data_IF_660560153620
#
_entry.id   IF_660560153620
#
_cell.length_a   1.000
_cell.length_b   1.000
_cell.length_c   1.000
_cell.angle_alpha   90.00
_cell.angle_beta   90.00
_cell.angle_gamma   90.00
#
_symmetry.space_group_name_H-M   'P 1'
#
loop_
_entity.id
_entity.type
_entity.pdbx_description
1 polymer ?
#
# COMPACT_ATOMS: atom_id res chain seq x y z
N UNK A 1 -20.46 -13.34 7.77
CA UNK A 1 -20.98 -14.46 6.61
C UNK A 1 -19.66 -16.10 7.45
N UNK A 2 -20.17 -16.93 7.27
CA UNK A 2 -18.49 -17.87 7.79
C UNK A 2 -17.98 -18.62 6.05
N UNK A 3 -16.72 -18.51 6.31
CA UNK A 3 -15.61 -18.27 4.66
C UNK A 3 -14.78 -19.92 5.08
N UNK A 4 -15.16 -21.15 4.48
CA UNK A 4 -14.74 -21.85 4.27
C UNK A 4 -13.51 -22.32 3.52
N UNK A 5 -12.24 -22.22 4.08
CA UNK A 5 -10.78 -22.62 3.44
C UNK A 5 -10.36 -23.95 3.22
N UNK A 6 -10.49 -24.96 2.07
CA UNK A 6 -10.06 -26.18 1.75
C UNK A 6 -8.82 -26.11 1.08
N UNK A 7 -7.91 -27.06 1.68
CA UNK A 7 -6.41 -27.06 1.09
C UNK A 7 -6.44 -28.29 1.12
N UNK A 8 -5.85 -29.07 0.05
CA UNK A 8 -4.97 -30.34 -0.05
C UNK A 8 -3.74 -30.56 0.42
N UNK A 9 -3.33 -31.50 0.85
CA UNK A 9 -1.92 -31.71 1.88
C UNK A 9 -1.07 -32.27 0.43
N UNK A 10 0.23 -31.50 0.03
CA UNK A 10 1.07 -31.81 -0.84
C UNK A 10 1.56 -32.96 -0.24
N UNK A 11 2.61 -33.76 -0.82
CA UNK A 11 3.26 -34.61 0.05
C UNK A 11 4.72 -34.59 0.73
N UNK A 12 5.39 -32.94 0.61
CA UNK A 12 6.24 -32.79 1.59
C UNK A 12 5.52 -32.29 2.76
N UNK A 13 4.22 -32.23 3.06
CA UNK A 13 3.88 -32.21 4.07
C UNK A 13 3.20 -33.20 5.14
N UNK A 14 3.25 -34.59 4.70
CA UNK A 14 2.90 -35.17 5.17
C UNK A 14 4.02 -36.09 6.38
N UNK A 15 3.08 -36.38 7.57
CA UNK A 15 3.43 -36.71 9.02
C UNK A 15 3.48 -35.44 9.40
N UNK A 16 3.35 -33.92 8.89
CA UNK A 16 3.18 -33.00 10.40
C UNK A 16 1.64 -32.85 10.58
N UNK A 17 1.67 -31.77 11.33
CA UNK A 17 0.31 -31.61 12.22
C UNK A 17 -1.05 -30.49 11.49
N UNK A 18 -1.68 -30.63 11.55
CA UNK A 18 -3.20 -30.03 11.13
C UNK A 18 -2.35 -28.94 11.57
N UNK A 19 -2.18 -28.41 12.86
CA UNK A 19 -1.72 -26.84 13.11
C UNK A 19 -0.52 -25.98 12.71
N UNK A 20 0.78 -27.54 12.30
CA UNK A 20 1.17 -26.87 11.33
C UNK A 20 1.67 -26.26 9.50
N UNK A 21 0.39 -27.57 9.59
CA UNK A 21 -0.09 -27.14 7.79
C UNK A 21 -0.80 -26.10 7.40
N UNK A 22 -1.99 -25.68 8.39
CA UNK A 22 -2.70 -24.60 8.49
C UNK A 22 -1.69 -23.15 8.61
N UNK A 23 -0.58 -23.51 9.36
CA UNK A 23 0.49 -21.94 9.71
C UNK A 23 0.83 -22.00 8.55
N UNK A 24 1.86 -22.79 7.78
CA UNK A 24 2.74 -22.73 6.74
C UNK A 24 1.75 -22.87 5.50
N UNK A 25 1.26 -23.62 4.97
CA UNK A 25 0.91 -23.52 3.77
C UNK A 25 -0.65 -22.40 3.84
N UNK A 26 -1.13 -22.12 4.79
CA UNK A 26 -2.37 -21.10 4.92
C UNK A 26 -1.80 -19.62 5.67
N UNK A 27 -0.84 -19.82 5.88
CA UNK A 27 -0.42 -18.49 6.52
C UNK A 27 -0.92 -17.96 7.95
N UNK A 28 -1.83 -19.30 8.66
CA UNK A 28 -2.65 -18.65 9.90
C UNK A 28 -1.89 -18.60 10.89
N UNK A 29 -2.47 -17.63 11.81
CA UNK A 29 -1.94 -17.72 13.11
C UNK A 29 -2.42 -18.58 14.53
N UNK A 30 -1.24 -18.83 15.03
CA UNK A 30 -1.94 -19.54 16.69
C UNK A 30 -3.18 -19.00 16.82
N UNK A 31 -3.71 -17.89 16.56
CA UNK A 31 -4.80 -17.08 17.27
C UNK A 31 -5.84 -17.82 16.15
N UNK A 32 -6.20 -17.66 15.15
CA UNK A 32 -7.31 -17.84 14.10
C UNK A 32 -7.32 -19.47 14.40
N UNK A 33 -6.19 -20.07 14.15
CA UNK A 33 -6.37 -21.88 13.97
C UNK A 33 -7.19 -21.68 15.59
N UNK A 34 -6.79 -21.32 16.88
CA UNK A 34 -7.38 -21.59 17.80
C UNK A 34 -8.84 -21.27 18.06
N UNK A 35 -9.10 -19.97 17.65
CA UNK A 35 -10.86 -19.59 16.99
C UNK A 35 -11.57 -20.56 16.62
N UNK A 36 -11.13 -21.10 15.25
CA UNK A 36 -11.59 -22.31 14.80
C UNK A 36 -11.32 -23.07 15.36
N UNK A 37 -10.33 -24.19 16.32
CA UNK A 37 -11.14 -25.43 16.46
C UNK A 37 -11.76 -25.25 17.40
N UNK A 38 -12.51 -24.27 18.22
CA UNK A 38 -13.48 -24.08 19.33
C UNK A 38 -15.33 -23.80 18.88
N UNK A 39 -14.96 -23.89 17.30
CA UNK A 39 -16.26 -23.77 16.61
C UNK A 39 -17.03 -25.51 15.96
N UNK A 40 -18.02 -25.90 16.10
CA UNK A 40 -18.66 -26.68 15.65
C UNK A 40 -17.82 -27.59 14.43
N UNK A 41 -17.97 -26.65 13.68
CA UNK A 41 -17.24 -27.02 12.42
C UNK A 41 -16.09 -26.30 11.57
N UNK A 42 -15.36 -25.87 12.73
CA UNK A 42 -14.11 -25.34 12.32
C UNK A 42 -12.87 -25.64 11.72
N UNK A 43 -12.57 -26.75 11.94
CA UNK A 43 -11.59 -27.30 11.42
C UNK A 43 -11.68 -29.12 10.92
N UNK A 44 -11.91 -29.38 9.48
CA UNK A 44 -12.32 -30.80 9.16
C UNK A 44 -10.92 -31.40 8.42
N UNK A 45 -10.82 -32.35 8.79
CA UNK A 45 -9.92 -33.42 7.73
C UNK A 45 -10.97 -34.40 7.23
N UNK A 46 -10.59 -34.64 5.60
CA UNK A 46 -11.62 -35.31 5.31
C UNK A 46 -12.49 -35.28 5.28
N UNK A 47 -13.78 -34.20 5.83
CA UNK A 47 -15.02 -33.82 6.18
C UNK A 47 -15.31 -33.98 7.16
N UNK A 48 -14.53 -34.73 8.17
CA UNK A 48 -14.43 -35.17 9.97
C UNK A 48 -13.88 -33.91 10.51
N UNK A 49 -14.58 -33.50 11.66
CA UNK A 49 -13.78 -32.86 12.59
C UNK A 49 -12.67 -33.58 13.17
N UNK A 50 -11.66 -32.89 13.31
CA UNK A 50 -10.26 -33.06 13.44
C UNK A 50 -9.67 -32.24 15.08
N UNK A 51 -8.58 -32.92 15.41
CA UNK A 51 -7.60 -32.06 16.71
C UNK A 51 -6.43 -31.15 15.51
N UNK A 52 -6.37 -30.04 16.13
CA UNK A 52 -5.19 -29.28 15.64
C UNK A 52 -3.79 -30.42 15.43
N UNK A 53 -3.82 -31.18 16.61
CA UNK A 53 -2.69 -32.41 16.69
C UNK A 53 -2.20 -33.79 15.89
N UNK A 54 -3.72 -33.68 15.04
CA UNK A 54 -3.67 -34.58 14.43
C UNK A 54 -2.79 -34.72 13.14
N UNK A 55 -2.23 -35.89 12.98
CA UNK A 55 -1.50 -35.98 11.66
C UNK A 55 -1.96 -36.18 10.34
N UNK A 56 -1.55 -35.32 9.07
CA UNK A 56 -2.21 -35.57 8.09
C UNK A 56 -1.39 -35.95 6.59
N UNK A 57 -1.89 -36.84 6.29
CA UNK A 57 -1.08 -37.59 5.06
C UNK A 57 -1.64 -36.99 3.56
N UNK A 58 -0.76 -37.27 2.60
CA UNK A 58 -1.27 -36.86 0.95
C UNK A 58 -2.23 -37.07 0.51
N UNK A 59 -2.77 -35.86 0.02
CA UNK A 59 -4.03 -35.83 -0.65
C UNK A 59 -5.02 -35.90 0.56
N UNK A 60 -4.59 -35.71 2.23
CA UNK A 60 -5.74 -35.08 2.88
C UNK A 60 -6.72 -33.82 2.27
N UNK A 61 -7.59 -33.71 2.48
CA UNK A 61 -8.99 -32.43 2.13
C UNK A 61 -8.56 -31.44 3.97
N UNK A 62 -7.82 -30.58 3.94
CA UNK A 62 -8.36 -30.12 5.38
C UNK A 62 -9.12 -28.71 4.94
N UNK A 63 -10.14 -28.74 5.74
CA UNK A 63 -11.24 -27.44 5.73
C UNK A 63 -10.89 -26.93 7.34
N UNK A 64 -10.97 -25.68 7.01
CA UNK A 64 -11.27 -24.50 8.22
C UNK A 64 -11.84 -23.38 7.69
N UNK A 65 -12.78 -23.12 9.20
CA UNK A 65 -13.32 -22.06 8.81
C UNK A 65 -13.40 -20.61 9.21
N UNK A 66 -12.71 -19.62 8.79
CA UNK A 66 -12.31 -18.58 8.96
C UNK A 66 -13.33 -17.45 9.21
N UNK A 67 -14.03 -17.46 10.40
CA UNK A 67 -14.98 -16.76 11.06
C UNK A 67 -14.93 -15.23 11.23
N UNK A 68 -15.39 -13.91 10.68
CA UNK A 68 -15.75 -12.73 11.27
C UNK A 68 -15.81 -12.56 12.56
N UNK A 69 -14.77 -12.84 13.35
CA UNK A 69 -15.06 -12.87 14.81
C UNK A 69 -16.34 -12.02 14.96
N UNK A 70 -17.16 -12.50 15.83
CA UNK A 70 -18.44 -12.04 16.53
C UNK A 70 -17.99 -10.86 17.43
N UNK A 71 -17.19 -10.46 17.90
CA UNK A 71 -16.34 -9.28 18.46
C UNK A 71 -15.37 -8.11 17.72
N UNK A 72 -15.11 -8.69 16.58
CA UNK A 72 -14.51 -7.61 15.28
C UNK A 72 -15.70 -6.49 14.90
N UNK A 73 -16.87 -6.65 15.27
CA UNK A 73 -18.39 -5.83 15.11
C UNK A 73 -18.18 -4.59 15.96
N UNK A 74 -17.48 -4.94 17.35
CA UNK A 74 -17.60 -3.85 18.24
C UNK A 74 -16.32 -2.77 17.81
N UNK A 75 -15.14 -3.24 16.93
CA UNK A 75 -14.16 -2.32 16.04
C UNK A 75 -14.69 -1.59 14.93
N UNK A 76 -15.62 -1.70 14.26
CA UNK A 76 -16.05 -1.35 13.18
C UNK A 76 -16.09 0.40 13.25
N UNK A 77 -14.96 0.91 12.32
CA UNK A 77 -14.78 2.23 12.01
C UNK A 77 -16.36 2.46 11.45
N UNK A 78 -16.73 3.69 12.56
CA UNK A 78 -17.66 4.36 12.29
C UNK A 78 -18.14 5.00 10.60
N UNK A 79 -19.14 4.39 9.90
CA UNK A 79 -19.57 4.29 8.39
C UNK A 79 -19.97 5.94 8.50
N UNK A 80 -19.83 6.38 7.06
CA UNK A 80 -20.23 7.91 6.76
C UNK A 80 -21.30 7.55 5.87
N UNK A 81 -22.72 8.30 6.52
CA UNK A 81 -23.89 7.85 5.56
C UNK A 81 -23.88 8.44 4.12
N UNK A 82 -23.50 9.94 4.15
CA UNK A 82 -23.51 10.70 3.30
C UNK A 82 -22.21 10.65 2.25
N UNK A 83 -21.37 9.48 2.51
CA UNK A 83 -20.11 9.35 1.68
C UNK A 83 -20.42 9.19 0.47
N UNK A 84 -19.65 10.08 -0.45
CA UNK A 84 -19.33 9.94 -1.86
C UNK A 84 -19.55 9.14 -2.46
N UNK A 85 -19.64 8.68 -3.56
CA UNK A 85 -19.77 6.76 -4.04
C UNK A 85 -17.96 6.33 -4.39
N UNK A 86 -17.79 5.54 -3.95
CA UNK A 86 -16.82 4.80 -3.80
C UNK A 86 -16.34 4.06 -5.48
N UNK A 87 -15.14 4.81 -6.02
CA UNK A 87 -15.04 4.68 -7.23
C UNK A 87 -13.86 3.24 -7.33
N UNK A 88 -14.88 1.85 -7.68
CA UNK A 88 -14.75 0.86 -6.92
C UNK A 88 -13.66 0.16 -8.82
N UNK A 89 -12.43 0.21 -8.09
CA UNK A 89 -11.39 -0.91 -9.97
C UNK A 89 -11.58 -2.10 -10.24
N UNK A 90 -12.09 -2.95 -8.45
CA UNK A 90 -12.09 -4.26 -8.29
C UNK A 90 -13.24 -4.56 -7.04
N UNK A 91 -13.36 -5.61 -7.10
CA UNK A 91 -14.27 -6.77 -6.09
C UNK A 91 -14.70 -7.87 -6.47
N UNK A 92 -13.89 -8.55 -5.00
CA UNK A 92 -14.68 -9.81 -5.25
C UNK A 92 -14.98 -10.44 -3.75
N UNK A 93 -14.57 -11.32 -3.12
CA UNK A 93 -14.85 -11.76 -1.99
C UNK A 93 -14.09 -11.28 -0.70
N UNK A 94 -12.65 -11.38 -1.07
CA UNK A 94 -11.83 -11.73 -0.37
C UNK A 94 -11.32 -10.12 -0.51
N UNK A 95 -11.21 -9.33 -1.53
CA UNK A 95 -10.39 -7.87 -1.51
C UNK A 95 -11.38 -6.62 -2.26
N UNK A 96 -10.80 -5.58 -2.18
CA UNK A 96 -11.78 -4.46 -2.98
C UNK A 96 -10.61 -3.66 -3.15
N UNK A 97 -10.47 -3.35 -4.09
CA UNK A 97 -9.61 -1.94 -4.70
C UNK A 97 -10.06 -0.65 -5.11
N UNK A 98 -10.34 0.05 -4.62
CA UNK A 98 -10.62 1.78 -4.65
C UNK A 98 -10.22 2.69 -5.52
N UNK A 99 -10.45 3.76 -6.47
CA UNK A 99 -9.47 4.79 -6.72
C UNK A 99 -9.93 5.89 -5.44
N UNK A 100 -8.50 6.41 -4.46
CA UNK A 100 -8.88 7.19 -3.47
C UNK A 100 -8.80 8.74 -4.17
N UNK A 101 -9.65 9.54 -4.16
CA UNK A 101 -9.63 11.31 -3.85
C UNK A 101 -8.66 11.54 -3.41
N UNK A 102 -7.93 12.79 -4.01
CA UNK A 102 -7.27 13.31 -2.80
C UNK A 102 -8.51 14.16 -1.62
N UNK A 103 -7.20 14.70 -0.99
CA UNK A 103 -8.11 15.57 0.24
C UNK A 103 -8.62 14.46 1.82
N UNK A 104 -8.49 13.43 1.39
CA UNK A 104 -9.29 12.39 2.16
C UNK A 104 -7.77 11.50 2.82
N UNK A 105 -8.09 10.90 4.46
CA UNK A 105 -7.06 9.98 4.92
C UNK A 105 -7.90 8.54 4.15
N UNK A 106 -6.24 7.74 3.89
CA UNK A 106 -6.62 6.25 4.19
C UNK A 106 -7.88 5.46 5.56
N UNK A 107 -7.25 5.96 6.37
CA UNK A 107 -8.00 5.67 7.49
C UNK A 107 -8.14 6.66 8.99
N UNK A 108 -8.72 6.47 9.68
CA UNK A 108 -8.74 7.38 11.17
C UNK A 108 -7.59 7.72 11.82
N UNK A 109 -7.34 8.67 11.91
CA UNK A 109 -6.19 9.33 12.75
C UNK A 109 -6.31 10.77 12.77
N UNK A 110 -5.73 10.77 14.18
CA UNK A 110 -6.36 12.40 14.90
C UNK A 110 -7.44 12.36 15.48
N UNK A 111 -7.92 13.86 14.93
CA UNK A 111 -9.31 14.35 14.22
C UNK A 111 -10.52 13.52 13.69
N UNK A 112 -9.75 13.07 12.40
CA UNK A 112 -10.37 12.56 11.85
C UNK A 112 -11.29 11.15 12.03
N UNK A 113 -12.07 10.73 12.51
CA UNK A 113 -12.79 9.90 13.11
C UNK A 113 -13.72 9.68 12.19
N UNK A 114 -14.43 9.95 10.91
CA UNK A 114 -15.74 9.51 10.40
C UNK A 114 -15.40 9.93 8.88
N UNK A 115 -14.36 10.41 8.30
CA UNK A 115 -14.13 11.25 7.13
C UNK A 115 -13.06 10.75 6.48
N UNK A 116 -12.86 9.44 6.67
CA UNK A 116 -11.87 8.41 5.64
C UNK A 116 -12.03 8.10 4.85
N UNK A 117 -11.32 7.50 4.20
CA UNK A 117 -11.67 6.11 2.99
C UNK A 117 -12.28 5.26 3.56
N UNK A 118 -11.66 4.68 4.77
CA UNK A 118 -11.78 3.28 5.52
C UNK A 118 -13.13 3.71 6.19
N UNK A 119 -14.11 4.78 6.39
CA UNK A 119 -15.25 5.21 6.89
C UNK A 119 -15.97 4.77 5.51
N UNK A 120 -16.00 5.30 4.62
CA UNK A 120 -16.60 5.32 3.02
C UNK A 120 -16.88 4.17 3.43
N UNK A 121 -15.78 2.97 2.61
CA UNK A 121 -15.81 1.85 2.67
C UNK A 121 -16.37 0.83 3.60
N UNK A 122 -16.78 1.39 5.09
CA UNK A 122 -17.26 0.45 5.80
C UNK A 122 -18.68 0.77 5.76
N UNK A 123 -19.19 2.18 5.48
CA UNK A 123 -20.32 2.48 4.75
C UNK A 123 -21.08 1.74 3.89
N UNK A 124 -20.24 1.56 2.46
CA UNK A 124 -20.23 0.72 1.12
C UNK A 124 -20.67 -0.79 1.82
N UNK A 125 -19.93 -1.50 3.07
CA UNK A 125 -20.08 -2.91 3.21
C UNK A 125 -21.24 -2.88 4.21
N UNK A 126 -21.55 -2.01 4.57
CA UNK A 126 -22.95 -1.88 5.56
C UNK A 126 -24.36 -1.88 4.61
N UNK A 127 -24.05 -1.19 3.54
CA UNK A 127 -24.98 -0.62 2.64
C UNK A 127 -25.32 -2.77 1.77
N UNK A 128 -24.11 -3.23 1.41
CA UNK A 128 -24.25 -4.51 0.79
C UNK A 128 -24.50 -5.65 1.63
N UNK A 129 -24.54 -5.25 2.91
CA UNK A 129 -24.66 -6.45 3.80
C UNK A 129 -23.40 -7.30 4.07
N UNK A 130 -22.59 -6.73 3.77
CA UNK A 130 -20.88 -7.55 4.01
C UNK A 130 -20.17 -7.36 5.41
N UNK A 131 -20.73 -8.01 6.42
CA UNK A 131 -20.29 -8.04 7.78
C UNK A 131 -18.55 -7.94 7.93
N UNK A 132 -17.80 -7.29 7.63
CA UNK A 132 -16.57 -7.98 7.43
C UNK A 132 -15.90 -5.63 8.33
N UNK A 133 -14.86 -6.23 8.72
CA UNK A 133 -13.72 -5.40 9.36
C UNK A 133 -13.12 -4.35 8.18
N UNK A 134 -12.75 -3.33 8.06
CA UNK A 134 -12.01 -2.89 6.81
C UNK A 134 -10.75 -3.03 7.35
N UNK A 135 -10.06 -3.31 6.56
CA UNK A 135 -8.49 -3.28 6.45
C UNK A 135 -7.58 -3.26 5.47
N UNK A 136 -7.19 -1.81 5.86
CA UNK A 136 -6.61 -1.26 4.18
C UNK A 136 -5.29 -1.80 4.06
N UNK A 137 -4.50 -2.10 2.82
CA UNK A 137 -3.15 -3.06 2.78
C UNK A 137 -2.61 -1.46 2.40
N UNK A 138 -1.45 -1.71 3.30
CA UNK A 138 -0.92 0.23 3.28
C UNK A 138 -1.80 1.53 3.07
N UNK A 139 -1.10 2.05 3.06
CA UNK A 139 -1.42 3.56 3.15
C UNK A 139 -1.08 4.59 2.51
N UNK A 140 -1.67 5.78 1.56
CA UNK A 140 -2.06 7.23 0.85
C UNK A 140 -1.93 8.25 1.62
N UNK A 141 -1.13 8.93 1.48
CA UNK A 141 -1.08 10.06 2.47
C UNK A 141 -2.67 10.98 2.02
N UNK A 142 -3.08 12.39 2.44
CA UNK A 142 -4.07 12.74 2.27
C UNK A 142 -4.45 13.21 1.26
N UNK A 143 -3.37 14.05 0.39
CA UNK A 143 -3.48 14.41 -1.02
C UNK A 143 -3.30 13.75 -2.06
N UNK A 144 -2.21 12.58 -1.59
CA UNK A 144 -1.88 11.65 -2.57
C UNK A 144 -3.85 10.50 -3.22
N UNK A 145 -3.73 10.81 -4.42
CA UNK A 145 -5.00 9.96 -4.97
C UNK A 145 -4.55 8.67 -5.95
N UNK A 146 -5.47 7.77 -5.90
CA UNK A 146 -4.93 6.54 -6.54
C UNK A 146 -5.51 5.44 -5.52
N UNK A 147 -5.00 4.34 -6.45
CA UNK A 147 -5.17 2.89 -5.61
C UNK A 147 -5.01 2.49 -4.04
N UNK A 148 -5.82 2.12 -3.48
CA UNK A 148 -5.99 1.47 -2.21
C UNK A 148 -6.41 0.29 -2.09
N UNK A 149 -6.21 -0.98 -1.72
CA UNK A 149 -6.82 -1.91 -1.43
C UNK A 149 -6.77 -2.19 -0.20
N UNK A 150 -8.22 -3.04 -0.23
CA UNK A 150 -8.73 -3.75 1.32
C UNK A 150 -9.19 -4.69 0.84
N UNK A 151 -8.85 -5.97 2.26
CA UNK A 151 -9.17 -6.94 2.92
C UNK A 151 -10.18 -6.87 2.73
N UNK A 152 -11.10 -8.03 2.83
CA UNK A 152 -12.22 -8.38 3.26
C UNK A 152 -12.33 -9.28 4.54
N UNK A 153 -11.41 -10.32 4.45
CA UNK A 153 -11.36 -11.21 5.64
C UNK A 153 -9.75 -11.25 6.31
N UNK A 154 -9.12 -11.58 7.30
CA UNK A 154 -7.92 -11.33 8.02
C UNK A 154 -6.82 -12.32 7.56
N UNK A 155 -7.38 -13.53 6.96
CA UNK A 155 -5.99 -14.14 6.11
C UNK A 155 -5.80 -13.62 4.25
N UNK A 156 -6.48 -12.92 3.95
CA UNK A 156 -6.28 -11.95 2.64
C UNK A 156 -5.34 -10.60 3.39
N UNK A 157 -6.01 -9.87 4.64
CA UNK A 157 -5.37 -8.93 5.10
C UNK A 157 -3.65 -9.43 5.10
N UNK A 158 -3.00 -10.28 6.22
CA UNK A 158 -1.81 -11.22 6.38
C UNK A 158 -1.20 -11.26 4.88
N UNK A 159 -2.04 -12.36 4.24
CA UNK A 159 -1.29 -12.75 2.91
C UNK A 159 -0.81 -11.67 1.95
N UNK A 160 -1.78 -10.64 1.52
CA UNK A 160 -1.14 -9.01 0.91
C UNK A 160 -0.48 -8.33 1.80
N UNK A 161 -0.49 -8.91 3.19
CA UNK A 161 0.69 -7.64 3.56
C UNK A 161 2.17 -8.79 3.62
N UNK A 162 2.06 -9.80 3.73
CA UNK A 162 3.34 -10.92 3.50
C UNK A 162 4.28 -10.48 1.92
N UNK A 163 3.08 -10.53 1.18
CA UNK A 163 3.44 -10.00 -0.46
C UNK A 163 4.02 -8.47 -0.36
N UNK A 164 3.36 -7.64 0.20
CA UNK A 164 3.70 -6.39 0.13
C UNK A 164 5.12 -6.08 1.13
N UNK A 165 5.49 -6.81 1.83
CA UNK A 165 7.12 -7.48 2.55
C UNK A 165 8.20 -7.65 1.86
N UNK A 166 7.27 -8.91 1.15
CA UNK A 166 8.18 -9.58 0.10
C UNK A 166 8.47 -8.90 -1.21
N UNK A 167 7.94 -7.96 -1.73
CA UNK A 167 8.07 -7.14 -2.69
C UNK A 167 7.20 -7.65 -4.15
N UNK A 168 6.05 -8.73 -3.44
CA UNK A 168 5.35 -9.19 -4.83
C UNK A 168 4.32 -7.99 -5.05
N UNK A 169 4.05 -7.88 -3.98
CA UNK A 169 2.65 -6.47 -4.08
C UNK A 169 3.93 -5.25 -4.20
N UNK A 170 3.29 -4.95 -5.44
CA UNK A 170 3.89 -3.45 -5.44
C UNK A 170 3.03 -2.53 -5.88
N UNK A 171 3.21 -1.38 -5.72
CA UNK A 171 2.75 0.15 -6.48
C UNK A 171 3.67 0.94 -7.20
N UNK A 172 3.32 1.14 -8.58
CA UNK A 172 3.95 2.20 -9.54
C UNK A 172 3.04 3.59 -9.25
N UNK A 173 3.69 4.63 -9.30
CA UNK A 173 2.79 5.91 -8.97
C UNK A 173 3.74 6.75 -9.88
N UNK A 174 3.09 7.75 -10.34
CA UNK A 174 2.99 8.79 -11.48
C UNK A 174 3.16 10.52 -10.47
N UNK A 175 3.85 10.97 -10.40
CA UNK A 175 4.28 12.59 -10.07
C UNK A 175 4.69 13.69 -11.39
N UNK A 176 4.22 14.73 -10.34
CA UNK A 176 4.80 16.01 -11.79
C UNK A 176 5.75 16.66 -10.41
N UNK A 177 7.22 16.46 -10.84
CA UNK A 177 7.81 17.69 -9.95
C UNK A 177 8.44 18.95 -10.53
N UNK A 178 8.83 19.71 -9.77
CA UNK A 178 10.07 21.14 -10.07
C UNK A 178 11.24 20.46 -10.70
N UNK A 179 11.19 21.74 -11.60
CA UNK A 179 12.58 21.33 -12.28
C UNK A 179 12.58 20.49 -13.03
N UNK A 180 13.97 20.42 -14.69
CA UNK A 180 14.07 19.66 -15.37
C UNK A 180 15.73 19.07 -14.67
N UNK A 181 15.42 17.87 -15.11
CA UNK A 181 16.77 16.59 -14.70
C UNK A 181 17.84 17.15 -15.66
N UNK A 182 19.08 17.18 -15.36
CA UNK A 182 20.03 17.69 -16.36
C UNK A 182 20.50 16.85 -16.67
N UNK A 183 20.63 17.15 -18.10
CA UNK A 183 21.37 16.05 -19.39
C UNK A 183 22.77 15.55 -18.66
N UNK A 184 23.61 15.62 -17.48
CA UNK A 184 24.76 15.02 -17.14
C UNK A 184 24.90 14.12 -17.17
N UNK A 185 23.78 12.93 -17.43
CA UNK A 185 24.06 11.77 -17.62
C UNK A 185 23.47 11.16 -18.96
N UNK A 186 24.75 11.86 -19.85
CA UNK A 186 24.85 10.97 -21.05
C UNK A 186 24.18 9.52 -21.20
N UNK A 187 24.09 8.89 -20.81
CA UNK A 187 23.45 7.57 -20.51
C UNK A 187 22.23 6.98 -20.77
N UNK A 188 21.17 8.10 -19.98
CA UNK A 188 20.06 8.02 -19.79
C UNK A 188 19.07 7.89 -21.17
N UNK A 189 18.98 7.24 -21.59
CA UNK A 189 17.61 6.39 -21.99
C UNK A 189 16.52 6.97 -21.53
N UNK A 190 15.32 7.74 -21.68
CA UNK A 190 13.88 7.83 -20.92
C UNK A 190 13.48 6.59 -20.13
N UNK A 191 14.59 5.52 -20.41
CA UNK A 191 13.60 4.12 -20.26
C UNK A 191 14.68 3.57 -18.83
N UNK A 192 15.30 4.39 -18.37
CA UNK A 192 16.80 4.04 -17.24
C UNK A 192 15.43 4.07 -15.82
N UNK A 193 15.75 3.62 -14.75
CA UNK A 193 15.18 3.21 -13.30
C UNK A 193 16.35 4.16 -12.45
N UNK A 194 16.28 4.95 -12.14
CA UNK A 194 16.74 5.69 -11.03
C UNK A 194 16.47 4.89 -9.77
N UNK A 195 17.57 4.64 -8.91
CA UNK A 195 17.41 4.87 -7.09
C UNK A 195 17.84 5.73 -6.05
N UNK A 196 17.02 5.88 -5.39
CA UNK A 196 17.04 6.71 -4.16
C UNK A 196 16.98 5.97 -3.04
N UNK A 197 18.29 5.95 -2.05
CA UNK A 197 18.78 5.13 -0.60
C UNK A 197 18.69 6.37 0.77
N UNK A 198 17.88 7.26 0.25
CA UNK A 198 18.43 8.30 1.54
C UNK A 198 17.80 8.04 2.65
N UNK A 199 18.02 7.41 3.95
CA UNK A 199 17.64 7.45 5.43
C UNK A 199 16.29 8.43 5.68
N UNK A 200 15.21 8.47 6.37
CA UNK A 200 13.95 8.97 6.61
C UNK A 200 13.84 9.14 7.81
N UNK A 201 14.10 10.57 8.41
CA UNK A 201 13.53 10.76 9.80
C UNK A 201 12.19 11.66 10.06
N UNK A 202 11.70 11.63 11.08
CA UNK A 202 10.97 12.73 11.21
C UNK A 202 11.70 14.36 11.99
N UNK A 203 11.22 15.26 11.70
CA UNK A 203 11.83 16.75 12.00
C UNK A 203 11.62 16.86 13.06
N UNK A 204 12.37 17.75 13.79
CA UNK A 204 12.14 18.34 15.34
C UNK A 204 10.86 19.43 15.32
N UNK A 205 11.29 20.11 13.93
CA UNK A 205 10.20 21.61 13.66
C UNK A 205 9.37 21.71 13.36
N UNK A 206 8.30 19.87 13.19
CA UNK A 206 7.44 20.49 12.74
C UNK A 206 6.72 18.82 12.55
N UNK A 207 5.50 18.86 13.22
CA UNK A 207 4.67 17.54 13.84
C UNK A 207 4.74 16.41 12.98
N UNK A 208 4.53 17.06 11.17
CA UNK A 208 4.20 15.91 10.17
C UNK A 208 5.07 15.86 9.12
N UNK A 209 6.36 16.82 9.40
CA UNK A 209 7.26 17.06 8.48
C UNK A 209 8.46 15.80 8.85
N UNK A 210 8.70 14.61 7.17
CA UNK A 210 9.64 14.07 7.59
C UNK A 210 11.12 14.94 6.80
N UNK A 211 11.87 14.24 6.95
CA UNK A 211 13.56 14.54 5.97
C UNK A 211 14.31 13.45 5.40
N UNK A 212 14.48 13.73 4.28
CA UNK A 212 16.01 12.50 3.89
C UNK A 212 17.39 12.77 4.23
N UNK A 213 18.01 12.01 4.98
CA UNK A 213 19.39 12.36 5.09
C UNK A 213 20.24 11.97 4.20
N UNK A 214 21.16 13.19 3.43
CA UNK A 214 21.25 12.97 2.51
C UNK A 214 23.06 12.92 2.78
N UNK A 215 23.55 13.55 3.92
CA UNK A 215 25.16 13.23 4.78
C UNK A 215 25.69 12.07 5.07
N UNK A 216 25.26 11.05 4.17
CA UNK A 216 25.67 9.48 4.02
C UNK A 216 26.35 9.79 3.08
N UNK A 217 27.98 9.34 3.21
CA UNK A 217 28.76 9.41 1.63
C UNK A 217 28.22 8.30 1.27
N UNK A 218 28.48 8.17 -0.36
CA UNK A 218 28.06 7.19 -1.77
C UNK A 218 28.26 6.41 -1.20
N UNK A 219 28.76 5.12 0.15
CA UNK A 219 29.04 4.02 0.81
C UNK A 219 27.55 3.10 1.00
N UNK A 220 26.76 4.39 1.18
CA UNK A 220 25.50 3.74 2.17
C UNK A 220 24.53 2.53 1.19
N UNK A 221 24.45 1.59 1.53
CA UNK A 221 23.47 0.46 0.43
C UNK A 221 22.98 0.17 2.05
N UNK A 222 21.87 0.27 1.98
CA UNK A 222 21.21 -0.89 2.92
C UNK A 222 21.01 -1.90 3.21
N UNK A 223 21.91 -2.61 3.74
CA UNK A 223 21.60 -4.12 4.08
C UNK A 223 20.93 -4.78 4.23
N UNK A 224 20.19 -4.20 4.76
CA UNK A 224 18.59 -4.69 5.33
C UNK A 224 17.17 -3.99 5.24
N UNK A 225 16.09 -4.54 4.83
CA UNK A 225 15.00 -2.90 4.79
C UNK A 225 14.99 -2.50 6.44
N UNK A 226 15.74 -3.19 7.53
CA UNK A 226 15.44 -2.94 9.00
C UNK A 226 16.57 -2.07 9.11
N UNK A 227 15.68 -1.29 10.29
CA UNK A 227 16.28 0.28 11.41
C UNK A 227 17.59 0.00 11.41
N UNK A 228 18.20 1.18 10.73
CA UNK A 228 19.30 1.56 11.27
C UNK A 228 19.24 2.22 13.00
N UNK A 229 19.68 1.61 13.66
CA UNK A 229 19.91 1.90 15.53
C UNK A 229 20.18 3.20 15.69
N UNK A 230 19.80 4.18 16.21
CA UNK A 230 20.24 5.56 16.50
C UNK A 230 21.28 5.15 17.24
N UNK A 231 22.19 5.80 17.62
CA UNK A 231 23.00 6.20 18.75
C UNK A 231 22.08 7.12 19.55
N UNK A 232 22.87 6.65 20.75
CA UNK A 232 21.67 7.46 22.34
C UNK A 232 21.08 8.55 21.92
N UNK A 233 20.25 9.01 22.03
CA UNK A 233 19.68 10.64 21.76
C UNK A 233 19.44 10.73 20.26
N UNK A 234 19.13 9.98 19.31
CA UNK A 234 19.13 10.66 17.90
C UNK A 234 17.71 9.82 17.44
N UNK A 235 17.02 11.16 16.52
CA UNK A 235 15.74 10.52 16.07
C UNK A 235 15.76 9.30 15.13
N UNK A 236 14.83 8.24 15.40
CA UNK A 236 14.87 6.79 14.73
C UNK A 236 15.08 7.02 13.03
N UNK A 237 16.43 6.52 12.41
CA UNK A 237 16.19 6.64 11.32
C UNK A 237 15.39 5.60 10.57
N UNK A 238 14.82 5.65 9.52
CA UNK A 238 14.16 4.64 8.59
C UNK A 238 14.58 4.36 7.42
N UNK A 239 15.56 3.06 7.15
CA UNK A 239 15.43 3.08 5.21
C UNK A 239 14.55 3.02 4.63
N UNK A 240 14.88 3.90 3.51
CA UNK A 240 13.89 4.18 2.45
C UNK A 240 14.48 3.97 1.26
N UNK A 241 13.69 3.19 0.32
CA UNK A 241 14.21 2.55 -1.20
C UNK A 241 13.15 3.83 -2.28
N UNK A 242 13.46 4.15 -2.90
CA UNK A 242 12.70 4.84 -4.17
C UNK A 242 12.80 4.67 -5.48
N UNK A 243 12.39 4.23 -6.51
CA UNK A 243 12.96 4.01 -7.63
C UNK A 243 12.29 5.06 -8.63
N UNK A 244 12.62 5.82 -9.39
CA UNK A 244 12.32 6.51 -10.29
C UNK A 244 12.47 6.46 -11.86
N UNK A 245 11.78 6.91 -12.70
CA UNK A 245 12.00 7.14 -14.15
C UNK A 245 11.90 8.43 -14.51
N UNK A 246 12.35 9.22 -15.73
CA UNK A 246 11.44 9.89 -16.04
C UNK A 246 10.96 10.30 -17.40
N UNK A 247 9.70 10.35 -17.49
CA UNK A 247 9.25 10.05 -18.95
C UNK A 247 8.75 11.18 -18.76
N UNK A 248 8.99 12.70 -18.75
CA UNK A 248 8.64 13.54 -19.70
C UNK A 248 9.64 15.05 -18.93
N UNK A 249 10.00 15.86 -19.57
CA UNK A 249 10.94 17.04 -19.29
C UNK A 249 10.67 17.98 -19.53
N UNK A 250 10.37 18.87 -19.02
CA UNK A 250 10.08 20.46 -19.13
C UNK A 250 11.45 21.32 -18.89
N UNK A 251 11.70 22.81 -19.47
CA UNK A 251 12.39 23.37 -18.55
C UNK A 251 12.40 23.60 -17.12
N UNK A 252 11.46 23.75 -17.00
CA UNK A 252 10.88 24.21 -14.85
C UNK A 252 9.90 22.85 -14.35
N UNK A 253 10.09 22.10 -15.47
CA UNK A 253 9.30 20.94 -14.22
C UNK A 253 9.18 19.71 -15.48
N UNK A 254 9.01 18.77 -14.70
CA UNK A 254 9.39 17.16 -15.16
C UNK A 254 8.36 16.07 -15.00
N UNK A 255 7.47 14.96 -15.45
CA UNK A 255 6.79 13.63 -15.16
C UNK A 255 7.87 12.56 -14.74
N UNK A 256 7.91 12.18 -13.39
CA UNK A 256 8.44 10.87 -12.88
C UNK A 256 7.16 9.66 -13.16
N UNK A 257 7.57 8.49 -13.37
CA UNK A 257 6.91 7.10 -12.75
C UNK A 257 8.07 6.88 -11.65
N UNK A 258 7.60 6.17 -10.15
CA UNK A 258 7.78 5.97 -9.39
C UNK A 258 8.19 4.46 -8.63
N UNK A 259 8.44 3.40 -8.07
CA UNK A 259 8.25 2.30 -7.28
C UNK A 259 8.61 2.27 -6.10
N UNK A 260 8.52 1.57 -5.22
CA UNK A 260 8.45 1.86 -3.40
C UNK A 260 9.34 0.23 -3.23
N UNK A 261 10.54 0.06 -2.66
CA UNK A 261 10.54 -1.21 -1.76
C UNK A 261 10.25 -0.81 -0.54
N UNK A 262 10.32 0.54 0.32
CA UNK A 262 9.44 0.59 1.26
C UNK A 262 8.41 1.34 0.87
N UNK A 263 7.94 1.70 2.38
CA UNK A 263 6.94 2.71 2.17
C UNK A 263 6.65 3.29 3.44
N UNK A 264 7.81 4.45 3.68
CA UNK A 264 7.87 5.31 4.72
C UNK A 264 6.86 6.73 4.62
N UNK A 265 6.41 7.47 5.85
CA UNK A 265 5.74 8.45 5.79
C UNK A 265 5.91 9.42 5.10
N UNK A 266 5.79 10.01 3.72
CA UNK A 266 6.16 11.17 2.91
C UNK A 266 7.17 10.69 1.62
N UNK A 267 7.50 9.26 1.94
CA UNK A 267 8.54 8.99 1.54
C UNK A 267 9.03 9.33 -0.28
N UNK A 268 8.01 9.29 -1.20
CA UNK A 268 8.33 10.28 -2.28
C UNK A 268 8.51 11.48 -2.35
N UNK A 269 7.76 12.21 -1.79
CA UNK A 269 7.90 14.00 -1.38
C UNK A 269 9.12 13.91 -0.67
N UNK A 270 9.90 13.56 0.44
CA UNK A 270 11.14 13.90 0.99
C UNK A 270 12.05 13.21 -0.33
N UNK A 271 12.17 12.51 -1.03
CA UNK A 271 13.50 11.76 -1.83
C UNK A 271 13.15 12.77 -2.74
N UNK A 272 12.50 13.15 -3.79
CA UNK A 272 12.27 13.89 -5.08
C UNK A 272 12.70 15.84 -4.28
N UNK A 273 12.41 15.93 -2.97
CA UNK A 273 12.94 16.84 -2.56
C UNK A 273 14.19 17.07 -2.17
N UNK A 274 15.05 16.09 -1.67
CA UNK A 274 16.18 15.48 -1.62
C UNK A 274 17.41 15.79 -3.04
N UNK A 275 16.53 15.20 -4.13
CA UNK A 275 17.03 15.03 -5.46
C UNK A 275 16.92 16.87 -6.23
N UNK A 276 16.17 17.73 -5.12
CA UNK A 276 15.93 19.34 -5.82
C UNK A 276 14.88 19.22 -6.30
N UNK A 277 14.59 18.12 -6.84
CA UNK A 277 12.90 18.02 -7.69
C UNK A 277 11.14 17.85 -6.14
N UNK A 278 10.87 18.79 -5.74
CA UNK A 278 9.93 18.35 -4.86
C UNK A 278 8.49 18.53 -5.57
N UNK A 279 8.00 17.67 -5.31
CA UNK A 279 6.64 17.08 -6.07
C UNK A 279 5.71 18.58 -6.56
N UNK A 280 5.10 18.89 -7.24
CA UNK A 280 3.88 20.52 -7.54
C UNK A 280 2.78 20.14 -6.84
N UNK A 281 2.75 21.20 -6.11
CA UNK A 281 1.46 21.23 -5.19
C UNK A 281 1.81 20.97 -3.51
N UNK A 282 2.88 20.44 -3.24
CA UNK A 282 3.10 20.05 -2.37
C UNK A 282 3.29 21.22 -1.22
N UNK A 283 2.68 21.76 -0.46
CA UNK A 283 2.82 22.51 0.16
C UNK A 283 3.47 22.72 1.73
N UNK A 284 3.70 21.27 1.71
CA UNK A 284 4.85 20.69 2.87
C UNK A 284 6.01 20.95 2.50
N UNK A 285 6.40 20.45 1.48
CA UNK A 285 8.09 20.07 0.89
C UNK A 285 8.40 21.41 -0.32
N UNK A 286 7.48 21.63 -0.92
CA UNK A 286 7.55 22.63 -1.95
C UNK A 286 8.15 24.06 -0.99
N UNK A 287 9.70 24.50 -1.63
CA UNK A 287 9.26 26.05 -1.33
C UNK A 287 8.30 26.51 -2.01
N UNK A 288 7.78 28.26 -1.51
CA UNK A 288 7.05 28.97 -1.95
C UNK A 288 8.16 29.87 -2.97
N UNK A 289 8.08 29.45 -4.20
CA UNK A 289 8.65 30.75 -5.33
C UNK A 289 7.51 31.81 -5.41
N UNK A 290 8.60 32.78 -6.20
CA UNK A 290 7.44 34.18 -6.46
C UNK A 290 6.55 33.72 -7.20
N UNK A 291 5.44 34.49 -7.26
CA UNK A 291 4.34 33.91 -8.46
C UNK A 291 5.20 34.00 -9.60
N UNK A 292 6.10 34.92 -9.91
CA UNK A 292 6.53 35.46 -11.06
C UNK A 292 7.69 35.00 -11.69
N UNK A 293 7.77 34.09 -11.33
CA UNK A 293 9.33 33.30 -11.93
C UNK A 293 8.90 31.96 -12.70
N UNK A 294 7.44 31.91 -12.75
CA UNK A 294 6.77 30.15 -13.36
C UNK A 294 5.63 30.30 -14.25
N UNK A 295 6.59 30.71 -15.36
CA UNK A 295 5.57 31.68 -16.25
C UNK A 295 4.59 30.20 -17.20
N UNK A 296 5.23 29.04 -17.35
CA UNK A 296 4.76 27.70 -17.96
C UNK A 296 4.66 26.34 -17.21
N UNK A 297 4.40 27.01 -15.82
CA UNK A 297 4.11 25.14 -14.82
C UNK A 297 2.69 25.03 -14.91
N UNK A 298 2.13 23.59 -14.70
CA UNK A 298 1.02 23.67 -14.58
C UNK A 298 1.04 24.09 -13.10
N UNK A 299 -1.05 24.43 -12.98
CA UNK A 299 -0.81 24.65 -11.09
C UNK A 299 -1.83 23.42 -10.87
N UNK A 300 -1.04 22.85 -9.31
CA UNK A 300 -1.53 21.86 -8.67
C UNK A 300 -1.87 22.53 -7.49
N UNK A 301 -3.10 22.21 -6.86
CA UNK A 301 -4.13 22.60 -5.74
C UNK A 301 -3.08 21.64 -4.29
N UNK A 302 -2.68 20.51 -5.08
CA UNK A 302 -2.79 19.30 -4.02
C UNK A 302 -1.20 18.71 -4.52
N UNK A 303 -0.94 17.80 -3.49
CA UNK A 303 0.09 17.48 -3.80
C UNK A 303 0.36 16.95 -5.30
N UNK A 304 1.03 16.53 -6.26
CA UNK A 304 0.83 16.45 -7.77
C UNK A 304 1.62 14.81 -8.05
N UNK A 305 0.89 13.99 -6.83
CA UNK A 305 1.05 12.81 -6.39
C UNK A 305 -0.01 11.39 -7.05
N UNK A 306 0.35 10.28 -7.65
CA UNK A 306 -1.21 9.45 -7.71
C UNK A 306 -0.57 7.95 -7.58
N UNK A 307 -1.00 6.98 -6.61
CA UNK A 307 -0.92 5.78 -7.37
C UNK A 307 -1.55 5.14 -8.04
N UNK A 308 -1.11 4.91 -9.39
CA UNK A 308 -1.22 4.92 -10.84
C UNK A 308 -1.60 3.25 -11.16
N UNK A 309 -0.83 2.40 -10.83
CA UNK A 309 -0.73 0.89 -11.17
C UNK A 309 -0.63 -0.18 -9.75
N UNK A 310 -1.31 -1.08 -9.38
CA UNK A 310 -1.05 -1.90 -8.64
C UNK A 310 -0.83 -3.19 -8.87
N UNK A 311 -0.02 -3.98 -9.01
CA UNK A 311 0.28 -5.47 -9.00
C UNK A 311 0.36 -6.38 -7.64
N UNK A 312 -0.63 -7.59 -7.79
CA UNK A 312 -0.16 -8.48 -6.86
C UNK A 312 -0.57 -10.06 -7.01
N UNK A 313 -0.38 -10.85 -6.01
CA UNK A 313 -1.31 -12.28 -6.24
C UNK A 313 -2.67 -12.28 -5.96
N UNK A 314 -3.43 -12.51 -5.92
CA UNK A 314 -5.13 -13.14 -5.37
C UNK A 314 -4.73 -13.58 -4.27
N UNK A 315 -5.04 -13.58 -3.08
CA UNK A 315 -4.49 -14.43 -1.66
C UNK A 315 -5.04 -16.01 -1.62
N UNK A 316 -6.09 -15.96 -2.44
CA UNK A 316 -6.60 -17.28 -2.44
C UNK A 316 -6.26 -18.10 -3.62
N UNK A 317 -6.48 -17.88 -4.37
CA UNK A 317 -6.45 -18.33 -6.13
C UNK A 317 -4.61 -18.19 -7.02
N UNK A 318 -4.30 -17.49 -6.11
CA UNK A 318 -2.71 -17.02 -6.33
C UNK A 318 -2.61 -16.47 -7.55
N UNK A 319 -3.54 -16.12 -8.49
CA UNK A 319 -3.60 -15.53 -10.29
C UNK A 319 -3.12 -13.96 -9.71
N UNK A 320 -2.31 -13.59 -10.86
CA UNK A 320 -1.80 -12.28 -10.70
C UNK A 320 -3.29 -11.34 -11.58
N UNK A 321 -3.26 -10.14 -10.53
CA UNK A 321 -3.80 -9.28 -10.58
C UNK A 321 -2.95 -7.80 -10.64
N UNK A 322 -3.35 -6.98 -11.98
CA UNK A 322 -2.92 -5.25 -12.43
C UNK A 322 -4.32 -5.13 -12.05
N UNK A 323 -4.06 -3.74 -11.68
CA UNK A 323 -5.41 -2.59 -11.73
C UNK A 323 -4.25 -1.63 -12.11
N UNK A 324 -5.26 -0.96 -13.08
CA UNK A 324 -4.73 0.74 -13.03
C UNK A 324 -5.83 1.64 -12.73
N UNK A 325 -5.35 2.80 -11.85
CA UNK A 325 -6.58 3.82 -11.44
C UNK A 325 -6.73 4.82 -12.72
N UNK A 326 -7.59 5.55 -13.47
CA UNK A 326 -7.76 6.33 -14.07
C UNK A 326 -6.84 7.77 -13.52
N UNK A 327 -6.23 8.16 -14.13
CA UNK A 327 -5.40 9.42 -13.93
C UNK A 327 -6.45 10.66 -13.54
N UNK A 328 -6.53 11.40 -12.33
CA UNK A 328 -7.45 12.43 -12.12
C UNK A 328 -7.46 13.40 -12.75
N UNK A 329 -8.25 14.46 -12.95
CA UNK A 329 -8.49 15.71 -13.74
C UNK A 329 -7.30 16.69 -14.04
N UNK A 330 -6.60 17.15 -13.09
CA UNK A 330 -5.33 17.73 -13.27
C UNK A 330 -3.94 17.05 -13.85
N UNK A 331 -4.42 15.65 -13.61
CA UNK A 331 -3.01 15.25 -14.41
C UNK A 331 -3.74 15.30 -16.03
N UNK A 332 -4.52 14.63 -16.40
CA UNK A 332 -5.32 14.84 -17.45
C UNK A 332 -5.16 15.73 -18.06
N UNK A 333 -5.35 17.18 -17.96
CA UNK A 333 -5.24 18.78 -17.67
C UNK A 333 -3.62 18.67 -18.73
N UNK A 334 -2.51 18.56 -17.37
CA UNK A 334 -1.94 18.56 -17.76
C UNK A 334 -0.85 17.79 -18.90
N UNK A 335 -1.36 16.55 -19.07
CA UNK A 335 -0.76 15.93 -19.90
C UNK A 335 -1.31 16.35 -21.54
N UNK A 336 -2.80 16.89 -21.56
CA UNK A 336 -3.18 16.80 -22.73
C UNK A 336 -2.39 18.29 -23.11
N UNK A 337 -2.25 19.26 -22.71
CA UNK A 337 -1.09 20.41 -22.70
C UNK A 337 0.14 20.24 -23.52
N UNK A 338 0.79 19.08 -23.13
CA UNK A 338 1.79 18.50 -23.91
C UNK A 338 2.13 17.59 -24.32
N UNK A 339 0.74 17.38 -24.74
CA UNK A 339 0.12 16.01 -25.70
C UNK A 339 1.19 14.58 -25.79
N UNK A 340 1.06 14.73 -24.08
CA UNK A 340 1.72 13.58 -23.66
C UNK A 340 0.83 12.07 -22.90
N UNK A 341 0.82 11.07 -23.61
CA UNK A 341 0.26 9.76 -23.39
C UNK A 341 1.33 9.09 -22.47
N UNK A 342 0.70 8.39 -21.43
CA UNK A 342 1.39 7.24 -21.06
C UNK A 342 1.00 5.55 -21.59
#
# INVERSE_FOLDING_TARGET
MEKYITFAVEEHMTGQTVEKVLRTALGLTKRQISRAKFQADGIRKNGVQCRTTDIVQTSDQIMICIEAAKNDLNHLVSFCEDAHPLEILYEDEDILAVNKPAGILTHPSGAHYADTLSNQVSGYFHKKKVFCRVRPIGRLDKETSGIVLFAKNQVSAQRLQAQRESGILHKQYIAIVMGSFSDDTSALSNTAWHTVCFPIRKTADHPLRMEAITDFGSSFVPESADFVTPLAGMTTLLSAVTHYQILYRSPDWSIVTLKLDTGRTHQIRVHMKALGHPLLGDTLYQKTFPADSLSEQPVFHRTALHAWKIQFRHPFNNAWISLEAPLPDDFCNCFQNINFSL
#
